data_IF_561985884611
#
_entry.id   IF_561985884611
#
_cell.length_a   1.000
_cell.length_b   1.000
_cell.length_c   1.000
_cell.angle_alpha   90.00
_cell.angle_beta   90.00
_cell.angle_gamma   90.00
#
_symmetry.space_group_name_H-M   'P 1'
#
loop_
_entity.id
_entity.type
_entity.pdbx_description
1 polymer ?
#
# COMPACT_ATOMS: atom_id res chain seq x y z
N UNK A 1 -38.33 -23.86 15.78
CA UNK A 1 -37.78 -22.83 16.03
C UNK A 1 -36.52 -22.68 15.25
N UNK A 2 -36.58 -21.36 14.45
CA UNK A 2 -35.76 -21.21 13.25
C UNK A 2 -34.74 -20.24 14.26
N UNK A 3 -33.59 -21.19 13.84
CA UNK A 3 -32.65 -20.01 14.82
C UNK A 3 -31.61 -19.10 13.68
N UNK A 4 -31.84 -17.83 13.93
CA UNK A 4 -31.99 -16.83 13.01
C UNK A 4 -30.12 -16.88 12.62
N UNK A 5 -29.89 -17.15 10.91
CA UNK A 5 -28.29 -17.07 10.63
C UNK A 5 -28.07 -15.56 10.23
N UNK A 6 -27.33 -15.12 11.77
CA UNK A 6 -26.50 -13.55 11.77
C UNK A 6 -25.78 -13.91 10.87
N UNK A 7 -26.30 -13.42 9.82
CA UNK A 7 -25.22 -12.69 8.52
C UNK A 7 -23.84 -11.91 8.90
N UNK A 8 -22.92 -11.94 9.14
CA UNK A 8 -21.47 -11.59 9.78
C UNK A 8 -21.23 -10.96 7.65
N UNK A 9 -21.71 -9.90 7.86
CA UNK A 9 -22.00 -9.21 6.47
C UNK A 9 -20.78 -7.52 7.06
N UNK A 10 -20.53 -7.10 7.94
CA UNK A 10 -19.62 -6.08 8.25
C UNK A 10 -18.99 -6.46 9.19
N UNK A 11 -17.61 -5.63 9.82
CA UNK A 11 -17.42 -5.46 11.36
C UNK A 11 -18.60 -4.83 12.17
N UNK A 12 -18.24 -4.72 13.62
CA UNK A 12 -19.18 -4.20 14.15
C UNK A 12 -18.69 -2.59 14.39
N UNK A 13 -19.63 -2.03 15.13
CA UNK A 13 -19.40 -0.89 15.26
C UNK A 13 -17.97 -0.05 16.25
N UNK A 14 -17.85 -1.53 16.88
CA UNK A 14 -16.91 -1.51 18.40
C UNK A 14 -15.65 -1.53 17.68
N UNK A 15 -15.90 -2.68 16.80
CA UNK A 15 -14.46 -2.74 15.87
C UNK A 15 -14.10 -1.34 14.79
N UNK A 16 -15.28 -1.07 14.03
CA UNK A 16 -15.07 -0.15 13.25
C UNK A 16 -14.52 1.40 14.51
N UNK A 17 -14.71 1.46 15.37
CA UNK A 17 -14.39 2.19 16.24
C UNK A 17 -12.78 2.92 16.53
N UNK A 18 -12.39 1.22 16.59
CA UNK A 18 -10.65 1.41 16.61
C UNK A 18 -10.36 2.24 15.13
N UNK A 19 -10.85 2.48 14.33
CA UNK A 19 -9.94 3.21 13.24
C UNK A 19 -9.68 4.67 13.20
N UNK A 20 -8.49 4.86 13.55
CA UNK A 20 -8.16 6.45 14.02
C UNK A 20 -8.01 6.41 15.70
N UNK A 21 -8.21 5.36 16.14
CA UNK A 21 -7.65 4.70 17.32
C UNK A 21 -6.44 4.10 17.38
N UNK A 22 -6.53 2.58 17.73
CA UNK A 22 -5.57 1.89 17.88
C UNK A 22 -5.18 1.66 16.48
N UNK A 23 -5.83 1.56 15.12
CA UNK A 23 -5.23 1.62 13.87
C UNK A 23 -5.77 2.77 13.38
N UNK A 24 -5.14 3.13 12.06
CA UNK A 24 -4.93 3.99 11.64
C UNK A 24 -6.48 4.38 10.49
N UNK A 25 -6.70 5.04 9.76
CA UNK A 25 -8.08 5.43 9.28
C UNK A 25 -8.22 4.13 8.15
N UNK A 26 -7.10 3.52 7.77
CA UNK A 26 -7.60 2.50 6.50
C UNK A 26 -6.90 0.59 7.17
N UNK A 27 -7.29 0.65 8.04
CA UNK A 27 -6.78 -0.54 9.58
C UNK A 27 -5.38 -0.92 9.50
N UNK A 28 -4.67 -0.02 9.10
CA UNK A 28 -3.30 -0.51 9.59
C UNK A 28 -3.10 -0.37 11.08
N UNK A 29 -2.37 -0.99 11.60
CA UNK A 29 -2.13 -1.03 13.37
C UNK A 29 -1.19 0.33 13.19
N UNK A 30 -1.45 1.54 14.11
CA UNK A 30 -1.40 2.81 14.51
C UNK A 30 0.05 3.12 15.08
N UNK A 31 0.27 2.31 16.26
CA UNK A 31 1.93 1.90 17.21
C UNK A 31 3.01 1.61 15.93
N UNK A 32 4.03 2.06 16.62
CA UNK A 32 5.04 1.17 15.97
C UNK A 32 5.25 -0.54 16.88
N UNK A 33 6.54 -0.84 16.48
CA UNK A 33 6.98 -1.65 16.44
C UNK A 33 7.55 -1.82 18.33
N UNK A 34 7.72 -2.61 19.50
CA UNK A 34 8.73 -2.75 20.15
C UNK A 34 9.75 -2.15 20.35
N UNK A 35 10.78 -2.89 19.02
CA UNK A 35 12.18 -2.60 19.09
C UNK A 35 12.26 -0.60 18.96
N UNK A 36 11.55 -0.35 18.34
CA UNK A 36 11.62 1.14 18.19
C UNK A 36 12.45 1.34 16.58
N UNK A 37 12.50 0.69 16.07
CA UNK A 37 12.71 0.63 14.66
C UNK A 37 11.65 1.20 13.43
N UNK A 38 10.50 1.04 13.98
CA UNK A 38 9.18 1.25 13.27
C UNK A 38 8.97 2.44 14.36
N UNK A 39 8.66 3.59 13.57
CA UNK A 39 7.82 4.38 14.57
C UNK A 39 6.64 4.59 14.64
N UNK A 40 5.44 5.13 15.06
CA UNK A 40 3.80 5.18 15.20
C UNK A 40 3.64 6.23 13.56
N UNK A 41 2.46 5.89 13.20
CA UNK A 41 2.40 6.43 12.21
C UNK A 41 2.00 7.79 12.34
N UNK A 42 2.56 8.72 12.04
CA UNK A 42 2.19 10.33 12.32
C UNK A 42 2.33 10.60 10.52
N UNK A 43 0.88 11.51 10.00
CA UNK A 43 0.86 11.35 8.71
C UNK A 43 1.27 12.77 8.26
N UNK A 44 1.92 13.08 7.30
CA UNK A 44 1.90 14.33 6.80
C UNK A 44 0.98 14.75 5.94
N UNK A 45 1.13 15.85 5.74
CA UNK A 45 -0.17 16.69 5.21
C UNK A 45 0.75 16.79 3.50
N UNK A 46 0.08 16.67 2.62
CA UNK A 46 0.45 16.77 1.09
C UNK A 46 1.15 18.13 0.93
N UNK A 47 2.46 17.98 0.57
CA UNK A 47 3.26 19.66 0.24
C UNK A 47 3.83 19.21 -1.17
N UNK A 48 4.22 20.62 -1.33
CA UNK A 48 4.53 20.81 -2.75
C UNK A 48 3.76 20.52 -4.21
N UNK A 49 4.36 21.28 -5.45
CA UNK A 49 3.54 20.52 -6.37
C UNK A 49 3.15 19.84 -6.67
N UNK A 50 2.10 18.77 -7.14
CA UNK A 50 1.69 17.35 -7.21
C UNK A 50 2.04 17.00 -8.60
N UNK A 51 2.68 17.43 -9.57
CA UNK A 51 2.89 17.39 -11.19
C UNK A 51 4.35 18.09 -11.42
N UNK A 52 5.10 17.27 -12.28
CA UNK A 52 6.44 18.06 -12.46
C UNK A 52 7.72 18.25 -11.96
N UNK A 53 7.32 17.78 -10.84
CA UNK A 53 8.37 17.70 -9.68
C UNK A 53 8.41 16.57 -8.66
N UNK A 54 9.56 16.01 -8.35
CA UNK A 54 9.80 14.67 -7.30
C UNK A 54 9.41 15.41 -6.10
N UNK A 55 8.57 14.97 -5.40
CA UNK A 55 8.05 14.99 -4.08
C UNK A 55 9.51 15.35 -3.16
N UNK A 56 9.83 16.32 -2.62
CA UNK A 56 10.97 16.97 -2.01
C UNK A 56 10.55 16.48 0.22
N UNK A 57 10.83 16.14 0.70
CA UNK A 57 10.64 15.96 2.02
C UNK A 57 11.98 16.59 2.78
N UNK A 58 12.64 17.84 3.38
CA UNK A 58 13.14 18.47 3.99
C UNK A 58 13.79 17.22 5.20
N UNK A 59 12.87 16.74 5.93
CA UNK A 59 12.79 15.92 7.24
C UNK A 59 13.67 14.43 6.50
N UNK A 60 13.17 14.11 5.41
CA UNK A 60 13.75 12.90 5.61
C UNK A 60 15.01 12.96 4.31
N UNK A 61 15.02 13.80 3.16
CA UNK A 61 15.43 14.01 2.44
C UNK A 61 17.24 13.64 2.25
N UNK A 62 17.66 13.88 3.53
CA UNK A 62 18.84 14.09 4.54
C UNK A 62 19.31 12.35 4.66
N UNK A 63 18.81 11.58 4.98
CA UNK A 63 18.87 10.55 5.63
C UNK A 63 19.83 9.60 4.87
N UNK A 64 20.47 9.03 5.90
CA UNK A 64 21.76 8.52 5.71
C UNK A 64 21.31 6.79 6.26
N UNK A 65 22.11 5.27 5.26
CA UNK A 65 21.77 4.20 5.74
C UNK A 65 22.14 3.98 7.40
N UNK A 66 21.38 3.48 8.18
CA UNK A 66 21.89 3.09 9.72
C UNK A 66 22.29 1.97 9.56
N UNK A 67 22.67 1.07 8.29
CA UNK A 67 24.08 0.27 8.21
C UNK A 67 23.76 -0.45 6.51
N UNK A 68 24.50 -1.47 6.15
CA UNK A 68 24.38 -1.73 4.92
C UNK A 68 24.40 -3.92 4.76
N UNK A 69 23.61 -4.35 4.28
CA UNK A 69 24.12 -5.45 4.36
C UNK A 69 24.61 -5.81 3.41
N UNK A 70 25.24 -6.83 2.97
CA UNK A 70 26.81 -7.22 2.36
C UNK A 70 26.41 -9.09 1.99
N UNK A 71 27.16 -9.44 1.33
CA UNK A 71 27.33 -10.66 1.36
C UNK A 71 28.33 -11.52 2.52
N UNK A 72 29.04 -10.70 3.15
CA UNK A 72 29.68 -10.93 4.17
C UNK A 72 28.94 -10.67 5.16
N UNK A 73 28.25 -9.85 5.63
CA UNK A 73 27.48 -9.93 6.68
C UNK A 73 26.40 -10.44 6.65
N UNK A 74 25.56 -10.88 5.76
CA UNK A 74 24.47 -11.65 5.53
C UNK A 74 23.73 -12.73 7.00
N UNK A 75 24.94 -13.48 7.08
CA UNK A 75 24.13 -13.86 7.99
C UNK A 75 23.89 -13.79 9.44
N UNK A 76 24.27 -12.58 10.24
CA UNK A 76 24.05 -11.58 10.84
C UNK A 76 22.61 -11.20 10.54
N UNK A 77 22.00 -10.56 9.89
CA UNK A 77 20.53 -10.53 9.35
C UNK A 77 20.31 -11.30 8.61
N UNK A 78 20.11 -12.40 8.71
CA UNK A 78 19.39 -13.04 7.55
C UNK A 78 17.85 -13.48 7.50
N UNK A 79 17.62 -13.32 9.12
CA UNK A 79 16.22 -13.13 9.20
C UNK A 79 15.59 -11.89 8.62
N UNK A 80 16.32 -10.80 8.65
CA UNK A 80 15.25 -9.72 7.65
C UNK A 80 15.70 -9.41 6.47
N UNK A 81 16.24 -10.50 5.70
CA UNK A 81 16.30 -10.24 4.04
C UNK A 81 15.64 -11.48 3.74
N UNK A 82 15.14 -11.36 2.67
CA UNK A 82 14.02 -12.04 1.93
C UNK A 82 14.77 -12.95 0.72
N UNK A 83 14.46 -13.98 1.03
CA UNK A 83 15.14 -15.05 0.17
C UNK A 83 15.33 -14.49 -1.27
N UNK A 84 14.78 -14.00 -2.16
CA UNK A 84 15.46 -13.11 -3.27
C UNK A 84 16.50 -12.56 -3.23
N UNK A 85 16.50 -11.47 -2.07
CA UNK A 85 17.59 -10.38 -1.88
C UNK A 85 18.98 -11.61 -0.92
N UNK A 86 18.88 -12.40 -0.77
CA UNK A 86 20.06 -13.78 -0.09
C UNK A 86 20.45 -14.31 -1.94
N UNK A 87 19.81 -14.36 -2.20
CA UNK A 87 20.22 -15.34 -3.42
C UNK A 87 21.01 -13.75 -4.36
N UNK A 88 20.49 -12.67 -4.66
CA UNK A 88 21.24 -11.54 -4.96
C UNK A 88 23.00 -11.56 -4.28
N UNK A 89 22.34 -11.56 -3.23
CA UNK A 89 24.07 -11.49 -2.49
C UNK A 89 25.23 -12.06 -2.73
N UNK A 90 24.31 -13.44 -2.88
CA UNK A 90 25.46 -14.62 -3.43
C UNK A 90 26.06 -14.86 -4.76
N UNK A 91 25.09 -14.12 -5.35
CA UNK A 91 25.25 -13.95 -6.79
C UNK A 91 26.47 -12.85 -7.23
N UNK A 92 25.81 -11.99 -6.44
CA UNK A 92 27.30 -10.58 -6.58
C UNK A 92 26.98 -10.09 -5.57
N UNK A 93 28.64 -10.36 -5.17
CA UNK A 93 28.93 -10.01 -3.76
C UNK A 93 29.53 -9.01 -3.76
N UNK A 94 30.22 -8.34 -4.73
CA UNK A 94 31.33 -7.54 -4.92
C UNK A 94 30.22 -6.07 -5.08
N UNK A 95 29.19 -6.52 -5.61
CA UNK A 95 28.24 -5.10 -6.73
C UNK A 95 26.69 -5.00 -6.03
N UNK A 96 26.59 -6.15 -5.50
CA UNK A 96 24.71 -6.09 -4.88
C UNK A 96 24.72 -5.66 -3.49
N UNK A 97 24.39 -4.88 -2.93
CA UNK A 97 24.08 -4.99 -1.37
C UNK A 97 22.72 -3.74 -0.68
N UNK A 98 22.17 -4.17 0.10
CA UNK A 98 21.19 -3.29 0.59
C UNK A 98 21.25 -2.41 1.97
N UNK A 99 21.30 -1.02 1.38
CA UNK A 99 21.25 0.31 2.63
C UNK A 99 20.15 -0.20 3.22
N UNK A 100 19.97 0.20 4.57
CA UNK A 100 18.53 0.18 5.98
C UNK A 100 19.20 1.39 5.91
N UNK A 101 17.51 1.70 5.58
CA UNK A 101 17.47 3.32 6.20
C UNK A 101 16.54 3.34 7.29
N UNK A 102 16.67 4.16 8.31
CA UNK A 102 15.38 4.81 8.83
C UNK A 102 13.95 4.31 8.31
N UNK A 103 13.13 3.90 9.19
CA UNK A 103 11.78 3.67 8.95
C UNK A 103 10.83 5.12 8.94
N UNK A 104 10.03 5.62 8.10
CA UNK A 104 9.06 6.48 8.10
C UNK A 104 7.48 6.58 7.92
N UNK A 105 6.50 6.70 8.54
CA UNK A 105 4.92 6.42 8.71
C UNK A 105 4.27 7.90 8.18
N UNK A 106 4.77 8.00 7.45
CA UNK A 106 4.02 9.55 6.95
C UNK A 106 3.07 9.87 5.89
N UNK A 107 3.09 8.67 5.21
CA UNK A 107 1.94 8.43 4.35
C UNK A 107 0.56 8.49 4.90
N UNK A 108 -0.20 9.17 4.15
CA UNK A 108 -1.48 9.76 4.03
C UNK A 108 -2.78 9.08 2.75
N UNK A 109 -3.45 9.51 2.76
CA UNK A 109 -4.27 9.74 2.03
C UNK A 109 -5.66 11.16 2.47
N UNK A 110 -6.54 11.83 1.10
CA UNK A 110 -6.87 12.70 1.17
C UNK A 110 -8.04 12.68 2.26
N UNK A 111 -8.56 13.50 3.22
CA UNK A 111 -9.41 12.72 4.37
C UNK A 111 -10.82 12.80 3.72
N UNK A 112 -11.05 12.93 2.62
CA UNK A 112 -12.29 12.34 2.18
C UNK A 112 -12.43 10.64 1.99
N UNK A 113 -11.26 10.48 1.34
CA UNK A 113 -11.17 8.87 1.67
C UNK A 113 -10.98 8.28 3.36
N UNK A 114 -9.68 8.82 3.60
CA UNK A 114 -10.12 8.38 5.07
C UNK A 114 -11.47 8.36 5.30
N UNK A 115 -12.65 9.67 5.87
CA UNK A 115 -13.79 9.61 6.09
C UNK A 115 -14.47 8.22 5.19
N UNK A 116 -14.80 8.01 4.17
CA UNK A 116 -15.23 7.23 3.81
C UNK A 116 -14.97 5.60 3.49
N UNK A 117 -13.33 5.52 4.38
CA UNK A 117 -13.11 4.12 4.30
C UNK A 117 -13.63 3.86 5.68
N UNK A 118 -13.43 4.58 7.04
CA UNK A 118 -14.03 4.56 8.15
C UNK A 118 -15.51 4.03 7.89
N UNK A 119 -16.22 4.91 7.17
CA UNK A 119 -18.22 4.41 6.73
C UNK A 119 -18.05 2.83 6.27
N UNK A 120 -17.15 2.75 5.36
CA UNK A 120 -17.28 1.26 4.20
C UNK A 120 -16.76 0.27 5.62
N UNK A 121 -16.11 0.42 6.71
CA UNK A 121 -15.98 -1.16 7.53
C UNK A 121 -17.37 -1.07 8.50
N UNK A 122 -18.07 -0.61 8.56
CA UNK A 122 -19.44 -1.15 8.74
C UNK A 122 -21.16 -1.55 7.61
N UNK A 123 -20.56 -0.55 6.86
CA UNK A 123 -21.43 -0.90 5.39
C UNK A 123 -21.09 -1.77 3.94
N UNK A 124 -19.85 -1.84 4.12
CA UNK A 124 -19.20 -2.76 2.93
C UNK A 124 -19.29 -4.18 3.35
N UNK A 125 -20.24 -4.83 2.19
CA UNK A 125 -20.11 -6.41 2.67
C UNK A 125 -19.58 -6.97 1.24
N UNK A 126 -19.26 -8.31 1.29
CA UNK A 126 -18.93 -9.00 0.35
C UNK A 126 -19.80 -10.45 -0.21
N UNK A 127 -20.73 -9.80 -1.16
CA UNK A 127 -21.65 -10.86 -2.27
C UNK A 127 -20.67 -11.70 -2.51
N UNK A 128 -20.78 -13.16 -2.10
CA UNK A 128 -19.71 -14.06 -2.83
C UNK A 128 -18.65 -14.11 -2.39
N UNK A 129 -17.18 -14.38 -3.37
CA UNK A 129 -16.08 -13.91 -3.41
C UNK A 129 -15.62 -12.38 -4.42
N UNK A 130 -16.85 -12.10 -5.43
CA UNK A 130 -16.01 -10.73 -6.31
C UNK A 130 -17.36 -10.59 -6.53
N UNK A 131 -18.29 -9.46 -5.65
CA UNK A 131 -19.01 -8.66 -5.61
C UNK A 131 -19.06 -7.70 -4.44
N UNK A 132 -18.49 -6.49 -4.37
CA UNK A 132 -18.41 -5.37 -3.41
C UNK A 132 -19.84 -4.68 -3.22
N UNK A 133 -20.85 -4.92 -2.18
CA UNK A 133 -21.95 -4.08 -1.86
C UNK A 133 -21.54 -2.87 -1.20
N UNK A 134 -21.83 -1.85 -0.96
CA UNK A 134 -22.44 -0.71 0.23
C UNK A 134 -20.98 -0.01 0.41
N UNK A 135 -19.99 -0.69 -0.54
CA UNK A 135 -18.31 0.41 -0.33
C UNK A 135 -18.62 1.59 -1.45
N UNK A 136 -17.88 2.98 -1.26
CA UNK A 136 -17.60 3.64 -1.42
C UNK A 136 -16.44 4.17 -2.15
N UNK A 137 -15.69 5.20 -2.31
CA UNK A 137 -14.73 5.80 -2.54
C UNK A 137 -13.83 5.58 -1.44
N UNK A 138 -12.64 5.06 -1.34
CA UNK A 138 -11.36 4.58 -0.30
C UNK A 138 -11.64 2.82 -0.59
N UNK A 139 -10.83 2.75 0.72
CA UNK A 139 -10.95 1.06 0.62
C UNK A 139 -12.44 0.43 1.54
N UNK A 140 -12.47 -0.68 0.74
CA UNK A 140 -13.88 -1.41 1.41
C UNK A 140 -13.53 -1.50 2.42
N UNK A 141 -12.68 -2.33 2.65
CA UNK A 141 -12.63 -3.70 3.85
C UNK A 141 -11.46 -2.79 4.80
N UNK A 142 -11.41 -1.90 5.43
CA UNK A 142 -10.19 -1.57 6.55
C UNK A 142 -10.12 -2.50 7.33
N UNK A 143 -11.14 -3.37 7.87
CA UNK A 143 -10.75 -4.32 9.00
C UNK A 143 -11.33 -5.87 8.07
N UNK A 144 -10.46 -6.26 7.47
CA UNK A 144 -10.49 -7.75 6.40
C UNK A 144 -10.97 -8.59 7.76
N UNK A 145 -11.86 -9.71 7.39
CA UNK A 145 -12.37 -11.13 8.01
C UNK A 145 -12.31 -12.09 6.97
N UNK A 146 -11.99 -11.36 5.33
CA UNK A 146 -12.28 -12.80 4.79
C UNK A 146 -10.63 -12.95 4.04
N UNK A 147 -10.38 -13.44 3.65
CA UNK A 147 -9.12 -13.56 2.51
C UNK A 147 -9.17 -12.51 1.09
N UNK A 148 -10.08 -12.50 0.78
CA UNK A 148 -10.56 -12.00 -0.85
C UNK A 148 -10.95 -10.62 -0.12
N UNK A 149 -11.32 -10.25 0.67
CA UNK A 149 -11.73 -8.63 1.26
C UNK A 149 -10.20 -7.78 1.13
N UNK A 150 -9.07 -7.90 1.61
CA UNK A 150 -7.60 -7.62 0.85
C UNK A 150 -7.45 -7.33 -0.32
N UNK A 151 -7.92 -8.23 -1.09
CA UNK A 151 -7.77 -8.76 -3.01
C UNK A 151 -8.38 -7.52 -3.23
N UNK A 152 -9.79 -7.10 -2.87
CA UNK A 152 -10.55 -6.03 -3.10
C UNK A 152 -10.26 -4.52 -2.77
N UNK A 153 -9.28 -4.52 -1.76
CA UNK A 153 -8.98 -3.24 -1.36
C UNK A 153 -7.82 -3.09 -2.18
N UNK A 154 -6.99 -4.23 -2.80
CA UNK A 154 -5.76 -3.91 -3.69
C UNK A 154 -6.44 -3.55 -4.67
N UNK A 155 -7.55 -4.19 -5.57
CA UNK A 155 -8.18 -3.88 -6.71
C UNK A 155 -8.54 -2.17 -6.96
N UNK A 156 -9.45 -2.16 -5.62
CA UNK A 156 -10.21 -0.28 -6.19
C UNK A 156 -9.96 0.40 -5.14
N UNK A 157 -8.45 0.50 -4.78
CA UNK A 157 -7.36 1.12 -3.84
C UNK A 157 -7.60 2.37 -4.57
N UNK A 158 -7.83 3.70 -4.27
CA UNK A 158 -7.73 5.03 -4.66
C UNK A 158 -6.43 5.21 -5.27
N UNK A 159 -6.29 5.73 -6.33
CA UNK A 159 -5.05 6.20 -7.47
C UNK A 159 -5.00 7.90 -7.81
N UNK A 160 -5.82 8.53 -7.27
CA UNK A 160 -5.98 9.74 -7.88
C UNK A 160 -7.76 9.87 -8.38
N UNK A 161 -8.03 11.53 -8.28
CA UNK A 161 -9.43 11.90 -8.61
C UNK A 161 -9.25 11.77 -10.19
N UNK A 162 -8.37 12.06 -10.64
CA UNK A 162 -8.11 12.47 -12.58
C UNK A 162 -6.65 11.47 -12.87
N UNK A 163 -6.77 10.33 -13.89
CA UNK A 163 -5.92 10.04 -14.30
C UNK A 163 -5.73 10.09 -16.00
N UNK A 164 -4.41 10.54 -15.95
CA UNK A 164 -3.51 10.61 -17.58
C UNK A 164 -3.35 9.75 -17.89
N UNK A 165 -3.83 8.59 -18.75
CA UNK A 165 -2.95 7.44 -19.12
C UNK A 165 -2.04 7.10 -20.30
N UNK A 166 -0.87 7.26 -20.50
CA UNK A 166 -0.20 6.72 -21.80
C UNK A 166 0.16 5.41 -22.42
N UNK A 167 -0.89 4.68 -22.85
CA UNK A 167 -0.53 3.35 -23.23
C UNK A 167 -0.30 2.95 -24.34
N UNK A 168 0.94 3.09 -24.44
CA UNK A 168 2.27 3.15 -25.82
C UNK A 168 2.28 1.40 -25.89
N UNK A 169 1.59 1.00 -27.15
CA UNK A 169 2.36 0.11 -27.27
C UNK A 169 2.95 -0.63 -28.76
N UNK A 170 4.01 -1.47 -28.05
CA UNK A 170 4.99 -1.47 -29.08
C UNK A 170 4.84 -2.72 -30.16
N UNK A 171 4.09 -2.98 -31.54
CA UNK A 171 4.06 -4.39 -31.89
C UNK A 171 5.65 -4.83 -32.71
N UNK A 172 6.16 -5.33 -32.43
CA UNK A 172 7.80 -5.42 -32.77
C UNK A 172 7.85 -6.76 -33.73
N UNK A 173 8.40 -5.91 -34.88
CA UNK A 173 8.66 -7.47 -35.95
C UNK A 173 10.18 -8.27 -35.78
N UNK A 174 9.97 -9.08 -36.29
CA UNK A 174 11.50 -10.19 -36.30
C UNK A 174 12.70 -9.45 -37.17
N UNK A 175 12.36 -8.55 -37.47
CA UNK A 175 13.98 -7.56 -38.02
C UNK A 175 14.10 -6.78 -37.28
N UNK A 176 13.19 -6.51 -36.21
CA UNK A 176 13.66 -5.36 -35.23
C UNK A 176 13.05 -4.09 -35.53
N UNK A 177 11.99 -3.78 -36.70
CA UNK A 177 11.37 -3.14 -36.52
C UNK A 177 9.70 -3.06 -35.77
N UNK A 178 9.59 -1.90 -35.05
CA UNK A 178 7.98 -1.50 -34.60
C UNK A 178 7.71 -0.84 -35.08
N UNK A 179 6.23 -0.88 -34.77
CA UNK A 179 5.29 0.06 -34.72
C UNK A 179 4.72 0.63 -33.32
N UNK A 180 4.43 1.92 -33.50
CA UNK A 180 4.02 2.39 -31.63
C UNK A 180 2.58 2.91 -32.25
N UNK A 181 1.84 2.29 -31.21
CA UNK A 181 0.92 2.89 -31.44
C UNK A 181 0.58 3.44 -29.54
N UNK A 182 0.08 5.02 -29.78
CA UNK A 182 -0.55 5.86 -28.64
C UNK A 182 -1.80 6.10 -28.28
N UNK A 183 -1.94 5.38 -27.51
CA UNK A 183 -3.57 5.81 -26.25
C UNK A 183 -3.10 6.05 -25.17
N UNK A 184 -4.36 7.66 -25.44
CA UNK A 184 -4.14 8.55 -24.61
C UNK A 184 -5.59 8.42 -23.65
N UNK A 185 -5.87 7.86 -22.59
CA UNK A 185 -6.84 7.76 -22.02
C UNK A 185 -6.80 9.08 -20.83
N UNK A 186 -7.79 9.81 -20.93
CA UNK A 186 -8.28 10.67 -19.78
C UNK A 186 -9.25 10.05 -19.02
N UNK A 187 -9.09 9.83 -17.71
CA UNK A 187 -9.79 9.01 -16.79
C UNK A 187 -10.17 10.04 -15.69
N UNK A 188 -11.85 10.81 -15.93
CA UNK A 188 -12.11 12.33 -14.86
C UNK A 188 -12.96 12.01 -14.28
#
# INVERSE_FOLDING_TARGET
MAIPAMAMAAVSAEEAAELGKSLTPVGAERAGNADGTIPEWKPQAARGPRSGVYPSNPDIDGDKPLFTITAANLSEHADLVMTGHKELLKRFPDSYKLNIYPSHRLATFPDKILEETKKNATRASLEGVDNPKGAFVGFPFPIPKKGNEPLWNHRVKYRGEDIRRFNNQMIVQQDGSFTLTKIVEDVT
#
